data_IF_472079474897
#
_entry.id   IF_472079474897
#
_cell.length_a   1.000
_cell.length_b   1.000
_cell.length_c   1.000
_cell.angle_alpha   90.00
_cell.angle_beta   90.00
_cell.angle_gamma   90.00
#
_symmetry.space_group_name_H-M   'P 1'
#
loop_
_entity.id
_entity.type
_entity.pdbx_description
1 polymer ?
#
# COMPACT_ATOMS: atom_id res chain seq x y z
N UNK A 1 -18.01 -17.50 14.24
CA UNK A 1 -16.59 -17.64 15.18
C UNK A 1 -15.49 -17.62 13.73
N UNK A 2 -15.10 -16.15 13.97
CA UNK A 2 -13.92 -16.18 13.20
C UNK A 2 -12.86 -16.87 14.19
N UNK A 3 -12.14 -17.28 13.26
CA UNK A 3 -10.45 -18.05 13.98
C UNK A 3 -9.69 -17.05 14.15
N UNK A 4 -9.50 -16.97 15.01
CA UNK A 4 -8.51 -15.61 15.40
C UNK A 4 -6.78 -16.64 15.78
N UNK A 5 -6.94 -16.92 15.52
CA UNK A 5 -5.51 -18.53 15.88
C UNK A 5 -4.30 -18.54 14.71
N UNK A 6 -5.40 -17.84 13.47
CA UNK A 6 -4.12 -17.88 12.08
C UNK A 6 -3.69 -16.61 11.63
N UNK A 7 -2.09 -16.60 11.45
CA UNK A 7 -1.73 -15.65 11.11
C UNK A 7 -2.46 -15.14 8.98
N UNK A 8 -2.56 -13.74 9.21
CA UNK A 8 -3.63 -13.94 7.94
C UNK A 8 -2.42 -12.83 7.00
N UNK A 9 -2.29 -13.04 5.39
CA UNK A 9 -1.31 -12.34 4.68
C UNK A 9 -2.33 -10.96 4.59
N UNK A 10 -1.88 -9.82 4.43
CA UNK A 10 -2.27 -8.34 4.22
C UNK A 10 -0.72 -7.75 3.01
N UNK A 11 -1.10 -7.00 2.32
CA UNK A 11 -0.59 -6.36 1.59
C UNK A 11 -1.00 -4.80 1.76
N UNK A 12 0.14 -3.83 1.71
CA UNK A 12 -0.18 -2.68 1.72
C UNK A 12 0.71 -1.39 1.02
N UNK A 13 -0.50 -0.60 0.86
CA UNK A 13 0.22 0.17 -0.65
C UNK A 13 0.90 1.09 0.33
N UNK A 14 2.24 1.63 -0.11
CA UNK A 14 2.52 2.94 0.75
C UNK A 14 2.41 4.11 -0.81
N UNK A 15 2.97 5.35 -0.19
CA UNK A 15 3.10 6.59 -0.43
C UNK A 15 3.75 7.64 0.14
N UNK A 16 4.84 8.17 -0.63
CA UNK A 16 5.27 10.02 -0.04
C UNK A 16 5.47 11.09 -1.02
N UNK A 17 5.08 11.79 -1.21
CA UNK A 17 5.81 12.98 -1.78
C UNK A 17 5.94 14.31 -1.47
N UNK A 18 6.13 13.89 0.18
CA UNK A 18 7.06 14.84 1.23
C UNK A 18 7.70 14.74 1.36
N UNK A 19 8.88 15.78 2.44
CA UNK A 19 9.69 15.41 3.60
C UNK A 19 10.57 14.48 3.58
N UNK A 20 11.26 13.82 2.36
CA UNK A 20 11.90 12.86 2.52
C UNK A 20 11.46 11.97 2.12
N UNK A 21 10.82 11.23 0.52
CA UNK A 21 9.26 10.50 0.15
C UNK A 21 10.63 9.18 0.56
N UNK A 22 11.62 9.03 0.38
CA UNK A 22 12.45 7.43 0.70
C UNK A 22 12.69 7.09 2.32
N UNK A 23 13.14 8.51 3.19
CA UNK A 23 12.98 8.28 4.51
C UNK A 23 11.66 7.92 5.49
N UNK A 24 10.44 8.43 4.88
CA UNK A 24 9.26 8.28 5.17
C UNK A 24 8.90 7.15 5.09
N UNK A 25 9.28 6.19 4.11
CA UNK A 25 8.41 4.64 3.46
C UNK A 25 9.80 3.94 4.13
N UNK A 26 10.97 4.39 4.06
CA UNK A 26 11.75 3.34 5.26
C UNK A 26 11.17 3.45 6.43
N UNK A 27 10.95 4.36 7.45
CA UNK A 27 10.39 4.43 8.82
C UNK A 27 8.94 3.90 8.87
N UNK A 28 7.92 4.03 7.55
CA UNK A 28 6.79 3.19 8.17
C UNK A 28 6.89 1.62 7.64
N UNK A 29 7.83 1.33 6.84
CA UNK A 29 8.11 -0.12 6.66
C UNK A 29 8.72 -0.42 8.18
N UNK A 30 9.95 0.20 8.88
CA UNK A 30 10.20 -0.36 10.21
C UNK A 30 8.97 -0.27 10.79
N UNK A 31 7.89 0.62 11.09
CA UNK A 31 6.85 0.57 11.87
C UNK A 31 5.68 -0.43 11.72
N UNK A 32 5.40 -0.60 10.47
CA UNK A 32 5.17 -1.89 10.03
C UNK A 32 5.31 -3.58 10.23
N UNK A 33 6.87 -3.48 10.39
CA UNK A 33 7.23 -4.38 10.73
C UNK A 33 7.55 -5.20 12.37
N UNK A 34 7.60 -3.38 12.85
CA UNK A 34 6.96 -3.68 14.40
C UNK A 34 6.01 -3.40 15.33
N UNK A 35 4.80 -4.19 14.56
CA UNK A 35 3.21 -4.06 14.77
C UNK A 35 3.04 -5.17 15.83
N UNK A 36 2.26 -5.30 16.87
CA UNK A 36 2.28 -6.09 17.59
C UNK A 36 1.33 -7.80 16.62
N UNK A 37 1.80 -8.99 17.14
CA UNK A 37 0.99 -9.78 16.25
C UNK A 37 1.94 -9.94 14.85
N UNK A 38 2.73 -8.95 14.26
CA UNK A 38 2.71 -9.27 12.87
C UNK A 38 4.34 -8.90 12.92
N UNK A 39 4.31 -9.88 11.52
CA UNK A 39 5.50 -10.29 10.84
C UNK A 39 5.89 -9.19 9.52
N UNK A 40 6.33 -8.60 9.05
CA UNK A 40 7.26 -8.29 7.87
C UNK A 40 7.22 -9.37 7.36
N UNK A 41 6.85 -9.27 5.71
CA UNK A 41 7.19 -10.48 4.68
C UNK A 41 8.14 -10.30 3.71
N UNK A 42 7.84 -9.46 3.22
CA UNK A 42 8.40 -9.10 2.14
C UNK A 42 8.25 -6.98 1.65
N UNK A 43 9.11 -6.50 0.98
CA UNK A 43 9.09 -5.10 0.36
C UNK A 43 9.36 -5.18 -0.86
N UNK A 44 8.53 -4.52 -1.48
CA UNK A 44 9.10 -3.93 -3.12
C UNK A 44 9.96 -2.87 -3.45
N UNK A 45 10.56 -2.84 -4.17
CA UNK A 45 11.56 -1.74 -4.88
C UNK A 45 10.37 -0.30 -4.59
N UNK A 46 11.30 0.81 -4.55
CA UNK A 46 10.71 2.11 -4.42
C UNK A 46 10.50 2.35 -5.94
N UNK A 47 9.30 3.02 -5.98
CA UNK A 47 8.76 3.33 -7.42
C UNK A 47 8.54 4.79 -7.74
N UNK A 48 8.93 5.95 -8.49
CA UNK A 48 8.40 6.94 -8.67
C UNK A 48 7.32 7.14 -9.77
N UNK A 49 6.52 7.68 -9.40
CA UNK A 49 5.12 8.48 -10.42
C UNK A 49 4.84 9.54 -10.11
N UNK A 50 4.24 10.10 -11.05
CA UNK A 50 3.42 11.24 -11.38
C UNK A 50 2.57 11.29 -10.44
N UNK A 51 1.76 12.29 -9.66
CA UNK A 51 0.48 12.46 -8.95
C UNK A 51 -0.40 12.13 -9.90
N UNK A 52 -1.15 11.66 -9.36
CA UNK A 52 -2.97 11.00 -9.52
C UNK A 52 -3.83 12.46 -9.32
N UNK A 53 -4.20 13.17 -10.17
CA UNK A 53 -5.45 14.00 -10.93
C UNK A 53 -4.16 15.49 -10.37
N UNK A 54 -3.92 16.27 -8.97
CA UNK A 54 -3.42 17.43 -8.80
C UNK A 54 -2.42 17.30 -9.44
N UNK A 55 -1.40 17.67 -10.98
CA UNK A 55 -0.76 17.78 -10.99
C UNK A 55 0.57 18.66 -10.73
N UNK A 56 0.04 20.02 -9.67
CA UNK A 56 0.90 21.04 -9.37
C UNK A 56 1.18 20.49 -7.77
N UNK A 57 2.20 19.25 -7.99
CA UNK A 57 3.09 18.47 -6.60
C UNK A 57 3.83 17.76 -7.32
N UNK A 58 4.59 17.35 -6.48
CA UNK A 58 5.85 16.85 -6.05
C UNK A 58 5.68 15.12 -6.60
N UNK A 59 6.14 14.71 -7.59
CA UNK A 59 6.05 13.11 -7.84
C UNK A 59 6.23 12.13 -6.44
N UNK A 60 4.99 11.10 -6.19
CA UNK A 60 5.15 10.43 -5.56
C UNK A 60 6.32 8.91 -5.34
N UNK A 61 6.85 8.83 -4.35
CA UNK A 61 7.53 7.32 -3.96
C UNK A 61 6.62 6.18 -3.79
N UNK A 62 6.85 5.49 -3.92
CA UNK A 62 5.44 4.39 -3.89
C UNK A 62 6.38 3.18 -3.55
N UNK A 63 5.66 2.02 -3.00
CA UNK A 63 6.08 1.36 -2.37
C UNK A 63 4.77 -0.17 -1.95
N UNK A 64 4.85 -1.55 -2.26
CA UNK A 64 4.49 -2.86 -1.31
C UNK A 64 4.86 -3.23 -0.34
N UNK A 65 4.17 -3.32 0.31
CA UNK A 65 4.52 -4.35 1.99
C UNK A 65 4.07 -5.88 2.33
N UNK A 66 4.62 -6.62 2.13
CA UNK A 66 3.49 -7.67 2.64
C UNK A 66 4.04 -7.75 4.16
N UNK A 67 2.87 -7.80 4.72
CA UNK A 67 2.85 -8.05 6.55
C UNK A 67 1.95 -9.37 6.62
N UNK A 68 2.22 -9.94 7.32
CA UNK A 68 1.72 -11.83 7.61
C UNK A 68 1.23 -11.00 9.50
N UNK A 69 0.11 -11.14 10.05
CA UNK A 69 -0.26 -10.52 11.15
C UNK A 69 -1.53 -11.16 11.43
N UNK A 70 -2.04 -11.55 13.22
CA UNK A 70 -2.96 -11.79 13.46
C UNK A 70 -4.21 -10.86 14.07
N UNK A 71 -3.80 -9.64 13.78
CA UNK A 71 -4.59 -7.98 13.68
C UNK A 71 -6.08 -8.70 12.60
N UNK A 72 -7.10 -7.78 13.09
CA UNK A 72 -8.13 -7.83 12.12
C UNK A 72 -8.09 -7.02 11.07
N UNK A 73 -9.05 -7.22 9.71
CA UNK A 73 -8.16 -6.48 8.58
C UNK A 73 -8.54 -4.83 9.34
N UNK A 74 -9.85 -4.45 10.02
CA UNK A 74 -10.21 -3.32 10.76
C UNK A 74 -9.11 -2.95 11.96
N UNK A 75 -8.41 -3.75 12.68
CA UNK A 75 -7.93 -3.28 13.51
C UNK A 75 -5.95 -3.02 12.68
N UNK A 76 -5.96 -3.77 11.74
CA UNK A 76 -4.74 -3.69 11.09
C UNK A 76 -4.96 -2.25 10.66
N UNK A 77 -6.08 -2.06 9.35
CA UNK A 77 -6.44 -0.14 9.14
C UNK A 77 -6.50 0.85 10.20
N UNK A 78 -6.75 0.32 11.30
CA UNK A 78 -6.05 1.18 12.55
C UNK A 78 -4.98 1.34 13.12
N UNK A 79 -3.77 0.18 13.12
CA UNK A 79 -3.03 0.47 12.76
C UNK A 79 -1.71 1.30 12.07
N UNK A 80 -2.39 1.31 10.66
CA UNK A 80 -2.01 2.00 9.57
C UNK A 80 -1.94 3.20 9.48
N UNK A 81 -3.48 3.80 10.04
CA UNK A 81 -3.75 5.00 10.33
C UNK A 81 -3.18 5.86 11.64
N UNK A 82 -2.74 5.12 12.44
CA UNK A 82 -1.66 5.59 13.73
C UNK A 82 -0.26 5.62 13.38
N UNK A 83 0.06 4.97 12.21
CA UNK A 83 1.26 4.75 11.93
C UNK A 83 1.18 6.63 11.11
N UNK A 84 0.18 6.75 9.88
CA UNK A 84 0.18 7.85 9.19
C UNK A 84 0.43 9.11 10.01
N UNK A 85 -0.44 9.04 10.97
CA UNK A 85 -0.55 10.08 12.16
C UNK A 85 0.82 10.77 12.70
N UNK A 86 1.47 10.09 12.68
CA UNK A 86 2.77 9.90 13.83
C UNK A 86 3.60 10.50 12.66
N UNK A 87 3.89 10.31 11.58
CA UNK A 87 4.30 10.87 10.24
C UNK A 87 4.09 12.28 9.95
N UNK A 88 3.50 12.58 10.93
CA UNK A 88 2.61 14.38 11.03
C UNK A 88 1.81 14.10 9.30
N UNK A 89 0.63 13.19 9.03
CA UNK A 89 0.29 13.48 8.03
C UNK A 89 -0.90 14.50 8.20
N UNK A 90 -0.43 15.62 7.41
CA UNK A 90 -1.06 16.75 7.03
C UNK A 90 -2.62 16.43 5.86
N UNK A 91 -3.49 16.30 6.22
CA UNK A 91 -4.66 16.60 5.18
C UNK A 91 -5.28 17.51 4.31
N UNK A 92 -4.26 18.57 4.06
CA UNK A 92 -4.87 19.94 3.38
C UNK A 92 -5.75 19.83 2.52
N UNK A 93 -5.70 19.10 1.08
CA UNK A 93 -6.84 18.75 0.14
C UNK A 93 -7.27 16.97 -0.33
N UNK A 94 -8.08 17.07 -0.70
CA UNK A 94 -8.09 15.34 -1.30
C UNK A 94 -6.81 15.42 -2.28
N UNK A 95 -6.45 14.30 -3.02
CA UNK A 95 -5.30 14.02 -3.53
C UNK A 95 -3.85 14.93 -3.55
N UNK A 96 -4.31 15.26 -2.16
CA UNK A 96 -2.89 16.57 -2.39
C UNK A 96 -1.82 16.09 -1.65
N UNK A 97 -0.33 16.33 -1.80
CA UNK A 97 1.14 16.50 -0.95
C UNK A 97 0.33 15.83 0.44
N UNK A 98 1.52 14.59 0.60
CA UNK A 98 1.39 13.86 2.02
C UNK A 98 2.76 13.31 2.58
N UNK A 99 3.04 13.41 3.82
CA UNK A 99 3.97 12.95 4.12
C UNK A 99 4.31 11.23 3.94
N UNK A 100 3.09 10.83 4.06
CA UNK A 100 2.62 9.12 4.21
C UNK A 100 1.61 8.88 3.86
N UNK A 101 1.12 8.17 3.10
CA UNK A 101 -0.11 7.74 2.97
C UNK A 101 -0.10 5.39 3.29
N UNK A 102 -0.71 5.17 3.64
CA UNK A 102 -0.73 3.28 4.17
C UNK A 102 -2.12 3.04 3.52
N UNK A 103 -2.19 2.54 2.28
CA UNK A 103 -3.45 1.95 1.97
C UNK A 103 -3.67 0.67 2.23
N UNK A 104 -4.68 -0.26 2.64
CA UNK A 104 -4.86 -1.87 3.07
C UNK A 104 -5.56 -2.32 1.86
N UNK A 105 -4.59 -3.33 0.84
CA UNK A 105 -4.82 -2.80 -0.60
C UNK A 105 -5.63 -4.49 -0.41
N UNK A 106 -5.16 -5.73 0.04
CA UNK A 106 -5.63 -6.47 0.02
C UNK A 106 -5.48 -7.56 1.37
N UNK A 107 -6.54 -8.83 1.87
CA UNK A 107 -6.08 -9.23 3.06
C UNK A 107 -6.96 -10.60 3.15
N UNK A 108 -5.92 -11.21 3.16
CA UNK A 108 -6.44 -13.15 3.07
C UNK A 108 -7.11 -13.31 2.00
N UNK A 109 -7.47 -12.77 0.95
CA UNK A 109 -8.93 -13.21 0.34
C UNK A 109 -10.18 -13.03 0.36
N UNK A 110 -9.93 -11.85 1.33
CA UNK A 110 -11.32 -10.93 2.18
C UNK A 110 -11.76 -9.68 1.09
N UNK A 111 -13.06 -10.79 0.86
CA UNK A 111 -14.12 -9.00 0.14
C UNK A 111 -14.76 -8.77 1.26
N UNK A 112 -14.86 -7.61 1.46
CA UNK A 112 -15.57 -6.90 2.03
C UNK A 112 -16.18 -5.25 1.78
N UNK A 113 -17.11 -4.48 2.25
CA UNK A 113 -17.50 -3.36 1.99
C UNK A 113 -18.16 -2.91 3.21
N UNK A 114 -17.69 -1.46 3.61
CA UNK A 114 -18.32 -0.97 4.74
C UNK A 114 -17.77 0.18 4.62
N UNK A 115 -18.81 1.05 5.43
CA UNK A 115 -17.95 2.64 5.62
C UNK A 115 -16.64 2.66 5.97
N UNK A 116 -16.35 1.61 6.88
CA UNK A 116 -14.33 2.55 7.41
C UNK A 116 -13.36 1.73 6.09
N UNK A 117 -14.15 0.22 5.59
CA UNK A 117 -13.07 -0.72 4.57
C UNK A 117 -13.68 -0.96 3.40
N UNK A 118 -12.92 -1.26 2.53
CA UNK A 118 -13.58 -1.69 1.62
C UNK A 118 -12.26 -2.84 0.83
N UNK A 119 -12.35 -4.50 1.07
CA UNK A 119 -11.39 -4.69 0.39
C UNK A 119 -11.79 -5.48 -1.13
N UNK A 120 -10.86 -5.92 -1.83
CA UNK A 120 -9.50 -5.51 -1.99
C UNK A 120 -9.83 -3.92 -2.42
N UNK A 121 -8.53 -3.09 -2.24
CA UNK A 121 -8.77 -1.52 -2.34
C UNK A 121 -9.63 -1.31 -3.80
N UNK A 122 -10.81 -0.10 -3.83
CA UNK A 122 -11.11 -0.59 -5.10
C UNK A 122 -10.32 0.11 -6.35
N UNK A 123 -9.23 0.82 -5.81
CA UNK A 123 -8.45 1.40 -6.65
C UNK A 123 -7.53 0.82 -7.63
N UNK A 124 -7.08 -0.49 -6.41
CA UNK A 124 -5.85 -1.05 -6.35
C UNK A 124 -5.81 -1.70 -7.64
N UNK A 125 -6.54 -2.10 -8.42
CA UNK A 125 -6.58 -2.94 -9.98
C UNK A 125 -6.25 -1.32 -10.88
N UNK A 126 -6.64 -0.17 -10.65
CA UNK A 126 -6.68 0.98 -11.53
C UNK A 126 -5.22 1.66 -11.77
N UNK A 127 -4.22 1.05 -10.26
CA UNK A 127 -3.12 2.05 -10.33
C UNK A 127 -1.86 1.21 -10.61
N UNK A 128 -0.84 2.02 -11.58
CA UNK A 128 -0.28 0.89 -11.97
C UNK A 128 0.74 1.11 -10.62
N UNK A 129 1.00 2.26 -9.98
CA UNK A 129 2.27 2.08 -8.97
C UNK A 129 2.03 1.57 -7.74
N UNK A 130 0.90 0.95 -7.98
CA UNK A 130 0.17 -0.60 -6.89
C UNK A 130 0.95 -1.40 -7.87
N UNK A 131 0.25 -1.77 -8.84
CA UNK A 131 0.10 -3.14 -9.32
C UNK A 131 1.78 -3.54 -9.73
N UNK A 132 2.61 -2.58 -10.59
CA UNK A 132 4.04 -2.79 -10.26
C UNK A 132 4.85 -3.31 -9.21
N UNK A 133 4.90 -2.76 -7.84
CA UNK A 133 5.39 -2.96 -6.63
C UNK A 133 4.89 -4.42 -6.31
N UNK A 134 3.86 -4.54 -6.58
CA UNK A 134 2.81 -6.11 -5.88
C UNK A 134 3.32 -7.19 -6.73
N UNK A 135 3.51 -6.68 -8.65
CA UNK A 135 4.00 -7.77 -8.72
C UNK A 135 5.26 -8.50 -8.78
N UNK A 136 6.11 -7.96 -7.90
CA UNK A 136 7.42 -8.23 -7.73
C UNK A 136 7.88 -8.86 -6.53
N UNK A 137 6.32 -8.66 -5.66
CA UNK A 137 6.27 -9.38 -4.38
C UNK A 137 5.60 -10.42 -4.23
N UNK A 138 4.35 -9.90 -5.02
CA UNK A 138 3.41 -11.33 -5.12
C UNK A 138 2.90 -11.49 -6.24
N UNK A 139 3.59 -12.50 -7.55
CA UNK A 139 3.67 -12.57 -8.78
C UNK A 139 2.17 -13.10 -9.04
N UNK A 140 2.24 -14.27 -7.99
CA UNK A 140 0.88 -15.39 -8.61
C UNK A 140 -0.16 -14.51 -7.88
N UNK A 141 -0.74 -13.70 -6.80
CA UNK A 141 -1.58 -13.21 -6.18
C UNK A 141 -2.59 -13.38 -8.03
N UNK A 142 -3.92 -13.57 -7.55
CA UNK A 142 -4.90 -13.66 -7.97
C UNK A 142 -5.45 -12.34 -7.52
N UNK A 143 -6.02 -11.70 -8.70
CA UNK A 143 -6.92 -10.23 -8.23
C UNK A 143 -8.32 -10.26 -9.28
N UNK A 144 -9.07 -10.80 -8.87
CA UNK A 144 -10.14 -11.41 -9.80
C UNK A 144 -10.08 -12.11 -10.75
N UNK A 145 -9.39 -13.20 -10.90
CA UNK A 145 -8.78 -14.01 -11.62
C UNK A 145 -7.11 -13.38 -12.46
N UNK A 146 -7.12 -12.30 -12.12
CA UNK A 146 -5.81 -11.78 -13.22
C UNK A 146 -4.46 -11.59 -12.11
N UNK A 147 -3.10 -11.32 -12.84
CA UNK A 147 -2.18 -11.81 -12.06
C UNK A 147 -1.76 -9.79 -11.80
N UNK A 148 -1.24 -9.62 -11.04
CA UNK A 148 -0.97 -8.10 -10.75
C UNK A 148 0.56 -7.32 -11.83
N UNK A 149 1.04 -8.55 -12.37
CA UNK A 149 1.91 -7.93 -13.60
C UNK A 149 1.18 -7.96 -14.88
N UNK A 150 0.07 -8.75 -15.42
CA UNK A 150 -0.97 -8.48 -16.25
C UNK A 150 -1.42 -7.59 -16.34
N UNK A 151 -2.59 -6.49 -15.40
CA UNK A 151 -3.25 -5.83 -15.30
C UNK A 151 -2.46 -4.28 -14.98
N UNK A 152 -1.11 -4.29 -14.65
CA UNK A 152 -0.06 -3.32 -14.49
C UNK A 152 0.35 -3.22 -16.16
N UNK A 153 0.51 -4.59 -16.95
CA UNK A 153 0.81 -4.00 -18.46
C UNK A 153 -0.61 -3.70 -18.91
N UNK A 154 -1.33 -3.38 -18.90
CA UNK A 154 -2.66 -2.63 -19.23
C UNK A 154 -2.61 -1.15 -19.53
N UNK A 155 -1.87 -0.87 -18.23
CA UNK A 155 -1.95 0.13 -17.54
C UNK A 155 -0.68 1.34 -17.91
N UNK A 156 -0.08 1.20 -19.82
CA UNK A 156 1.50 1.58 -19.81
C UNK A 156 0.83 3.19 -20.20
N UNK A 157 -0.39 3.83 -20.04
CA UNK A 157 -0.35 5.22 -20.06
C UNK A 157 0.43 6.06 -18.55
N UNK A 158 0.78 4.89 -17.93
CA UNK A 158 0.55 5.34 -16.65
C UNK A 158 2.48 5.24 -16.19
N UNK A 159 3.19 6.36 -16.64
CA UNK A 159 4.22 6.25 -16.39
C UNK A 159 4.89 5.68 -14.94
N UNK A 160 5.75 5.03 -14.55
CA UNK A 160 6.56 4.24 -13.17
C UNK A 160 7.90 4.11 -14.03
N UNK A 161 8.63 4.58 -12.77
CA UNK A 161 10.04 4.47 -12.80
C UNK A 161 10.59 3.94 -11.65
N UNK A 162 11.18 2.82 -11.72
CA UNK A 162 11.92 2.13 -10.68
C UNK A 162 12.93 3.03 -10.47
N UNK A 163 13.08 3.02 -8.73
CA UNK A 163 14.09 3.63 -8.44
C UNK A 163 15.20 3.06 -7.80
N UNK A 164 17.26 3.56 -8.17
CA UNK A 164 18.21 2.55 -7.34
C UNK A 164 17.83 2.30 -6.03
N UNK A 165 18.45 0.89 -5.39
CA UNK A 165 18.06 0.96 -4.19
C UNK A 165 18.90 1.87 -3.07
#
# INVERSE_FOLDING_TARGET
MTDHRRFALAYVGLGSNLESPRDQLARAVSALASLPVSERVAVSSLYASAPVGLQDQPDFVNAVVAVRTRLSPLALLDQLQAIEQRHRRVRHRHWGPRTLDLDLLWYAGLTCHSPRLTLPHPEMMHRRFVLEPLAEIAPTLSLGGELPGSLANRLKDQTLHRLPA
#
